data_IF_598518604369
#
_entry.id   IF_598518604369
#
_cell.length_a   1.000
_cell.length_b   1.000
_cell.length_c   1.000
_cell.angle_alpha   90.00
_cell.angle_beta   90.00
_cell.angle_gamma   90.00
#
_symmetry.space_group_name_H-M   'P 1'
#
loop_
_entity.id
_entity.type
_entity.pdbx_description
1 polymer ?
#
# COMPACT_ATOMS: atom_id res chain seq x y z
N UNK A 1 30.21 87.17 -12.94
CA UNK A 1 30.70 86.51 -12.06
C UNK A 1 31.17 86.44 -10.43
N UNK A 2 30.65 87.26 -9.86
CA UNK A 2 30.47 87.47 -8.50
C UNK A 2 30.19 86.77 -7.34
N UNK A 3 28.78 86.70 -7.77
CA UNK A 3 27.44 85.33 -7.12
C UNK A 3 28.17 84.54 -6.58
N UNK A 4 29.16 83.67 -6.86
CA UNK A 4 29.71 82.61 -6.57
C UNK A 4 31.00 82.56 -5.46
N UNK A 5 31.13 83.57 -4.88
CA UNK A 5 32.19 84.13 -4.15
C UNK A 5 31.42 84.61 -2.99
N UNK A 6 30.36 84.16 -2.32
CA UNK A 6 29.51 84.31 -1.27
C UNK A 6 29.77 83.33 -0.13
N UNK A 7 30.36 83.34 0.84
CA UNK A 7 30.55 82.05 2.20
C UNK A 7 29.12 81.85 2.18
N UNK A 8 28.45 82.46 2.61
CA UNK A 8 26.84 82.05 2.79
C UNK A 8 25.99 81.23 2.08
N UNK A 9 26.53 81.19 0.73
CA UNK A 9 26.02 80.60 -0.26
C UNK A 9 26.61 78.61 -0.15
N UNK A 10 27.80 78.37 0.34
CA UNK A 10 28.87 77.42 0.11
C UNK A 10 28.39 77.24 1.53
N UNK A 11 27.79 77.67 2.89
CA UNK A 11 27.28 77.11 4.07
C UNK A 11 26.26 76.77 4.02
N UNK A 12 25.44 77.61 2.84
CA UNK A 12 23.73 76.78 2.71
C UNK A 12 24.27 75.38 1.98
N UNK A 13 24.87 75.37 0.57
CA UNK A 13 25.14 74.00 0.08
C UNK A 13 25.32 73.07 0.77
N UNK A 14 26.56 72.98 1.88
CA UNK A 14 27.28 72.21 2.82
C UNK A 14 26.34 71.56 3.76
N UNK A 15 24.84 72.34 4.13
CA UNK A 15 23.93 72.06 4.82
C UNK A 15 23.09 71.48 4.46
N UNK A 16 22.67 71.51 3.32
CA UNK A 16 21.77 71.15 2.25
C UNK A 16 22.68 69.40 1.87
N UNK A 17 23.61 69.58 1.44
CA UNK A 17 24.46 67.88 1.30
C UNK A 17 24.43 67.20 2.52
N UNK A 18 24.61 67.98 3.93
CA UNK A 18 24.83 67.34 4.98
C UNK A 18 23.13 66.62 5.80
N UNK A 19 22.37 67.14 5.40
CA UNK A 19 20.71 66.67 5.38
C UNK A 19 20.10 65.77 4.09
N UNK A 20 20.92 65.96 3.15
CA UNK A 20 20.06 64.99 2.62
C UNK A 20 20.96 63.73 2.21
N UNK A 21 22.20 63.82 2.94
CA UNK A 21 23.06 62.60 3.04
C UNK A 21 22.90 61.73 4.32
N UNK A 22 22.60 62.37 5.11
CA UNK A 22 22.02 62.28 6.51
C UNK A 22 20.77 61.54 6.41
N UNK A 23 19.86 61.85 5.29
CA UNK A 23 18.31 61.70 5.37
C UNK A 23 18.39 60.41 4.75
N UNK A 24 19.10 60.15 3.50
CA UNK A 24 19.04 59.09 2.58
C UNK A 24 20.09 58.14 3.36
N UNK A 25 20.95 57.69 4.61
CA UNK A 25 21.10 57.21 5.33
C UNK A 25 20.42 56.67 6.16
N UNK A 26 19.70 57.16 6.89
CA UNK A 26 18.36 57.04 7.74
C UNK A 26 17.85 55.94 7.31
N UNK A 27 17.27 56.64 5.88
CA UNK A 27 15.71 55.85 5.56
C UNK A 27 16.42 54.57 4.72
N UNK A 28 17.77 54.44 4.42
CA UNK A 28 18.28 53.15 3.53
C UNK A 28 18.49 52.06 4.34
N UNK A 29 18.87 52.37 6.06
CA UNK A 29 19.10 51.98 6.95
C UNK A 29 17.80 51.01 7.52
N UNK A 30 16.61 51.93 7.60
CA UNK A 30 15.64 51.42 8.17
C UNK A 30 15.18 50.46 7.06
N UNK A 31 15.08 50.81 5.95
CA UNK A 31 14.55 49.41 4.90
C UNK A 31 15.20 48.84 4.31
N UNK A 32 16.69 48.58 5.44
CA UNK A 32 17.56 47.29 5.12
C UNK A 32 17.18 46.57 6.09
N UNK A 33 16.67 47.03 7.53
CA UNK A 33 16.64 46.46 8.67
C UNK A 33 14.45 45.47 8.72
N UNK A 34 14.06 46.65 7.80
CA UNK A 34 12.73 46.02 7.75
C UNK A 34 12.81 44.91 6.56
N UNK A 35 13.43 45.01 5.29
CA UNK A 35 13.71 44.19 4.51
C UNK A 35 14.02 42.48 5.49
N UNK A 36 15.34 42.41 6.60
CA UNK A 36 15.79 41.40 6.92
C UNK A 36 14.83 41.21 8.26
N UNK A 37 14.25 42.25 8.74
CA UNK A 37 12.74 41.29 9.78
C UNK A 37 11.53 40.83 8.45
N UNK A 38 11.66 40.85 7.97
CA UNK A 38 10.51 40.56 6.95
C UNK A 38 11.05 39.57 6.24
N UNK A 39 12.23 39.07 6.11
CA UNK A 39 12.69 37.95 5.52
C UNK A 39 13.02 36.94 6.24
N UNK A 40 13.45 37.18 7.56
CA UNK A 40 13.40 36.39 8.62
C UNK A 40 12.17 35.95 9.07
N UNK A 41 11.27 36.52 9.37
CA UNK A 41 9.61 35.96 9.37
C UNK A 41 9.65 35.40 8.01
N UNK A 42 9.40 35.12 7.42
CA UNK A 42 8.92 34.66 6.15
C UNK A 42 9.89 33.11 6.11
N UNK A 43 11.09 33.54 6.37
CA UNK A 43 11.62 32.05 5.88
C UNK A 43 11.47 31.32 7.69
N UNK A 44 11.43 31.61 8.49
CA UNK A 44 10.29 30.85 9.75
C UNK A 44 9.11 30.23 9.65
N UNK A 45 8.48 31.07 9.09
CA UNK A 45 7.00 30.69 8.25
C UNK A 45 7.16 29.55 7.36
N UNK A 46 7.92 29.78 6.41
CA UNK A 46 8.66 28.66 5.55
C UNK A 46 9.25 27.44 6.31
N UNK A 47 9.79 27.53 6.94
CA UNK A 47 10.19 26.25 8.20
C UNK A 47 9.47 25.39 8.67
N UNK A 48 8.48 26.39 9.27
CA UNK A 48 7.38 26.05 10.17
C UNK A 48 6.26 25.01 9.07
N UNK A 49 6.22 25.30 7.96
CA UNK A 49 5.25 24.72 6.97
C UNK A 49 5.53 23.56 6.51
N UNK A 50 7.10 23.62 6.31
CA UNK A 50 7.72 22.52 5.75
C UNK A 50 7.79 21.27 7.10
N UNK A 51 7.81 21.59 7.88
CA UNK A 51 8.02 20.52 9.18
C UNK A 51 6.97 20.14 9.48
N UNK A 52 5.50 21.01 8.99
CA UNK A 52 3.92 20.46 9.75
C UNK A 52 3.89 19.29 8.22
N UNK A 53 4.52 19.89 6.76
CA UNK A 53 3.99 18.86 5.99
C UNK A 53 5.48 17.75 5.72
N UNK A 54 6.16 17.62 6.43
CA UNK A 54 7.17 16.23 6.59
C UNK A 54 6.43 15.32 7.70
N UNK A 55 5.80 16.33 8.82
CA UNK A 55 5.47 15.45 9.55
C UNK A 55 3.81 14.87 9.19
N UNK A 56 3.17 15.26 8.61
CA UNK A 56 2.08 15.01 7.87
C UNK A 56 2.51 13.80 6.61
N UNK A 57 3.76 13.98 6.30
CA UNK A 57 4.07 13.17 5.64
C UNK A 57 4.71 11.63 5.73
N UNK A 58 5.19 11.69 7.09
CA UNK A 58 5.53 10.88 8.29
C UNK A 58 4.38 10.02 8.65
N UNK A 59 3.53 10.64 8.87
CA UNK A 59 1.90 9.85 9.48
C UNK A 59 1.82 9.23 8.32
N UNK A 60 1.31 9.23 7.16
CA UNK A 60 1.00 8.75 5.91
C UNK A 60 1.88 7.68 5.57
N UNK A 61 3.20 8.22 6.10
CA UNK A 61 4.12 7.03 5.35
C UNK A 61 4.29 6.04 6.17
N UNK A 62 4.11 6.35 7.60
CA UNK A 62 3.58 5.09 8.52
C UNK A 62 2.76 4.36 8.71
N UNK A 63 1.18 4.94 8.22
CA UNK A 63 0.07 4.24 7.92
C UNK A 63 0.21 3.26 6.96
N UNK A 64 0.67 3.56 5.75
CA UNK A 64 0.96 3.32 4.44
C UNK A 64 1.49 2.18 4.71
N UNK A 65 2.46 1.91 5.24
CA UNK A 65 3.58 0.89 5.61
C UNK A 65 2.93 -0.45 7.03
N UNK A 66 1.97 0.70 7.45
CA UNK A 66 0.91 -0.70 8.46
C UNK A 66 0.35 -1.18 7.46
N UNK A 67 -0.21 -0.55 6.57
CA UNK A 67 -1.24 -1.21 5.63
C UNK A 67 -0.65 -2.31 4.43
N UNK A 68 0.04 -1.61 3.97
CA UNK A 68 0.98 -2.78 3.31
C UNK A 68 1.62 -3.91 3.77
N UNK A 69 2.20 -3.86 4.85
CA UNK A 69 2.26 -5.28 5.74
C UNK A 69 1.26 -5.76 6.37
N UNK A 70 0.29 -5.28 6.34
CA UNK A 70 -0.97 -6.15 6.33
C UNK A 70 -1.41 -6.96 5.41
N UNK A 71 -1.32 -6.16 4.12
CA UNK A 71 -1.66 -7.09 3.04
C UNK A 71 -0.75 -8.19 2.43
N UNK A 72 0.13 -7.70 2.98
CA UNK A 72 1.40 -8.88 2.40
C UNK A 72 1.35 -10.44 3.48
N UNK A 73 0.83 -9.95 4.77
CA UNK A 73 0.74 -10.76 5.48
C UNK A 73 -0.50 -11.59 5.41
N UNK A 74 -1.83 -10.94 4.85
CA UNK A 74 -3.27 -12.06 3.97
C UNK A 74 -2.41 -12.84 3.24
N UNK A 75 -1.90 -12.11 2.12
CA UNK A 75 -1.38 -12.47 0.73
C UNK A 75 0.18 -13.80 1.12
N UNK A 76 0.36 -13.57 1.98
CA UNK A 76 1.58 -14.48 2.49
C UNK A 76 0.91 -16.10 2.97
N UNK A 77 -0.09 -15.61 3.69
CA UNK A 77 -1.05 -16.82 4.54
C UNK A 77 -1.77 -17.64 3.14
N UNK A 78 -2.66 -16.92 2.61
CA UNK A 78 -3.37 -17.67 1.46
C UNK A 78 -1.93 -18.32 0.67
N UNK A 79 -1.06 -17.77 0.19
CA UNK A 79 0.12 -18.72 -0.60
C UNK A 79 0.51 -19.73 -0.10
N UNK A 80 0.78 -19.91 1.62
CA UNK A 80 1.09 -20.98 2.44
C UNK A 80 -0.35 -21.84 2.16
N UNK A 81 -1.52 -21.48 2.43
CA UNK A 81 -3.06 -22.09 2.40
C UNK A 81 -2.47 -22.88 0.79
N UNK A 82 -2.34 -22.39 0.09
CA UNK A 82 -2.62 -22.76 -1.33
C UNK A 82 -1.71 -23.74 -1.56
N UNK A 83 0.33 -23.55 -1.19
CA UNK A 83 0.89 -24.63 -0.79
C UNK A 83 0.78 -25.97 -0.66
N UNK A 84 0.55 -25.49 0.75
CA UNK A 84 -0.70 -26.80 1.63
C UNK A 84 -1.36 -27.95 0.81
N UNK A 85 -2.12 -26.91 0.33
CA UNK A 85 -3.19 -27.89 -1.07
C UNK A 85 -2.76 -28.39 -2.05
N UNK A 86 -1.88 -27.99 -2.96
CA UNK A 86 -1.33 -28.62 -3.76
C UNK A 86 -0.36 -29.63 -3.35
N UNK A 87 0.38 -29.34 -2.23
CA UNK A 87 1.20 -30.33 -1.82
C UNK A 87 0.45 -31.61 -1.45
N UNK A 88 -1.17 -31.38 -0.76
CA UNK A 88 -1.73 -32.42 -0.12
C UNK A 88 -2.50 -33.11 -1.31
N UNK A 89 -3.31 -32.52 -2.57
CA UNK A 89 -3.35 -33.20 -3.41
C UNK A 89 -2.17 -34.16 -4.80
N UNK A 90 -1.42 -33.32 -4.31
CA UNK A 90 -0.03 -33.98 -5.13
C UNK A 90 0.32 -35.80 -4.36
N UNK A 91 0.57 -35.46 -2.96
CA UNK A 91 0.54 -36.74 -2.44
C UNK A 91 -0.80 -37.62 -2.26
N UNK A 92 -1.77 -37.23 -2.20
CA UNK A 92 -2.97 -38.17 -2.66
C UNK A 92 -2.97 -38.54 -4.13
N UNK A 93 -2.80 -37.89 -4.99
CA UNK A 93 -2.69 -38.63 -6.45
C UNK A 93 -1.47 -39.30 -6.49
N UNK A 94 -0.18 -39.33 -5.81
CA UNK A 94 0.43 -39.81 -5.94
C UNK A 94 0.44 -41.62 -4.91
N UNK A 95 -0.83 -41.25 -4.40
CA UNK A 95 -1.21 -42.47 -3.50
C UNK A 95 -2.16 -43.21 -4.45
N UNK A 96 -2.85 -43.02 -5.69
CA UNK A 96 -3.95 -43.50 -6.83
C UNK A 96 -2.93 -44.12 -7.51
N UNK A 97 -1.77 -44.03 -7.66
CA UNK A 97 -0.81 -44.54 -9.21
C UNK A 97 -1.00 -46.17 -8.70
N UNK A 98 -0.88 -47.09 -7.80
CA UNK A 98 -1.34 -48.35 -7.75
C UNK A 98 -2.71 -48.68 -7.70
N UNK A 99 -3.68 -47.97 -8.01
CA UNK A 99 -4.92 -48.13 -8.26
C UNK A 99 -5.57 -48.56 -9.55
N UNK A 100 -6.54 -49.66 -9.49
CA UNK A 100 -6.80 -50.37 -10.90
C UNK A 100 -7.24 -48.83 -11.81
N UNK A 101 -7.27 -48.93 -12.84
CA UNK A 101 -7.31 -48.44 -13.48
C UNK A 101 -9.39 -49.25 -13.63
N UNK A 102 -10.04 -48.07 -14.53
CA UNK A 102 -11.40 -48.49 -15.14
C UNK A 102 -11.13 -49.67 -16.32
N UNK A 103 -11.91 -51.29 -15.84
CA UNK A 103 -12.04 -52.15 -17.11
C UNK A 103 -12.15 -51.48 -18.32
N UNK A 104 -10.91 -51.42 -19.68
CA UNK A 104 -11.80 -51.08 -20.97
C UNK A 104 -13.13 -51.81 -20.71
N UNK A 105 -14.46 -51.11 -21.59
CA UNK A 105 -15.53 -51.21 -22.16
C UNK A 105 -14.81 -52.14 -23.83
N UNK A 106 -14.63 -53.16 -23.36
CA UNK A 106 -13.69 -54.44 -24.41
C UNK A 106 -14.99 -54.26 -25.80
N UNK A 107 -14.64 -52.79 -26.73
CA UNK A 107 -15.42 -52.67 -27.60
C UNK A 107 -16.58 -52.69 -28.06
N UNK A 108 -17.56 -53.07 -26.91
CA UNK A 108 -19.21 -53.55 -27.30
C UNK A 108 -19.72 -53.04 -26.72
N UNK A 109 -19.72 -51.82 -25.67
CA UNK A 109 -20.12 -50.82 -24.79
C UNK A 109 -21.17 -51.82 -23.69
N UNK A 110 -21.31 -52.96 -23.41
CA UNK A 110 -22.12 -53.38 -22.73
C UNK A 110 -21.08 -54.03 -21.45
N UNK A 111 -21.02 -53.64 -20.10
CA UNK A 111 -20.89 -53.69 -18.54
C UNK A 111 -20.29 -55.32 -18.83
N UNK A 112 -18.98 -55.92 -18.43
CA UNK A 112 -19.06 -57.13 -18.08
C UNK A 112 -19.55 -57.89 -17.30
N UNK A 113 -19.69 -59.30 -17.41
CA UNK A 113 -20.64 -59.69 -16.22
C UNK A 113 -20.44 -59.23 -14.82
N UNK A 114 -21.14 -59.47 -13.82
CA UNK A 114 -20.94 -59.15 -11.91
C UNK A 114 -19.61 -60.30 -12.45
N UNK A 115 -18.43 -60.40 -12.11
CA UNK A 115 -17.41 -60.92 -11.99
C UNK A 115 -16.86 -60.99 -10.33
N UNK A 116 -16.55 -61.76 -10.03
CA UNK A 116 -16.00 -61.90 -8.36
C UNK A 116 -14.49 -61.15 -8.63
N UNK A 117 -14.27 -60.37 -9.33
CA UNK A 117 -13.15 -59.13 -9.16
C UNK A 117 -14.04 -58.09 -8.08
N UNK A 118 -12.56 -57.49 -7.04
CA UNK A 118 -12.69 -56.34 -6.22
C UNK A 118 -14.11 -55.49 -7.10
N UNK A 119 -15.36 -55.80 -7.17
CA UNK A 119 -15.91 -54.67 -7.82
C UNK A 119 -15.92 -53.10 -6.74
N UNK A 120 -15.77 -52.04 -7.71
CA UNK A 120 -15.14 -50.75 -6.96
C UNK A 120 -16.72 -50.51 -6.10
N UNK A 121 -16.90 -50.97 -4.91
CA UNK A 121 -17.83 -50.53 -4.05
C UNK A 121 -18.47 -48.80 -3.85
N UNK A 122 -19.41 -48.69 -3.94
CA UNK A 122 -20.34 -47.76 -3.73
C UNK A 122 -18.97 -46.66 -2.49
N UNK A 123 -18.40 -47.21 -2.10
CA UNK A 123 -17.56 -46.32 -1.44
C UNK A 123 -16.30 -45.73 -1.91
N UNK A 124 -15.91 -44.21 -1.85
CA UNK A 124 -14.54 -43.60 -2.10
C UNK A 124 -13.09 -44.30 -1.57
N UNK A 125 -13.41 -44.95 -1.05
CA UNK A 125 -11.78 -46.07 -0.80
C UNK A 125 -11.55 -46.98 -1.90
N UNK A 126 -13.05 -47.34 -2.73
CA UNK A 126 -12.98 -48.41 -3.65
C UNK A 126 -12.93 -47.58 -5.07
N UNK A 127 -13.23 -46.50 -5.10
CA UNK A 127 -13.27 -46.03 -6.68
C UNK A 127 -12.30 -46.33 -7.71
N UNK A 128 -12.50 -46.20 -9.18
CA UNK A 128 -11.30 -46.52 -9.75
C UNK A 128 -10.45 -45.31 -9.92
N UNK A 129 -8.93 -45.53 -10.50
CA UNK A 129 -8.01 -44.03 -10.58
C UNK A 129 -8.81 -43.17 -11.20
N UNK A 130 -9.44 -43.49 -12.09
CA UNK A 130 -9.46 -41.98 -13.05
C UNK A 130 -10.86 -40.95 -12.26
N UNK A 131 -11.69 -42.01 -11.91
CA UNK A 131 -13.00 -41.33 -11.41
C UNK A 131 -12.36 -40.54 -9.79
N UNK A 132 -11.51 -41.19 -8.77
CA UNK A 132 -10.71 -40.56 -8.12
C UNK A 132 -9.90 -39.64 -7.79
N UNK A 133 -9.01 -39.29 -9.40
CA UNK A 133 -8.26 -38.40 -9.60
C UNK A 133 -9.30 -37.11 -10.07
N UNK A 134 -10.64 -37.07 -10.48
CA UNK A 134 -11.80 -36.79 -11.05
C UNK A 134 -12.19 -35.81 -9.78
N UNK A 135 -12.77 -36.56 -8.67
CA UNK A 135 -12.89 -36.27 -8.16
C UNK A 135 -12.27 -35.33 -6.70
N UNK A 136 -10.83 -35.79 -6.65
CA UNK A 136 -9.90 -35.27 -6.09
C UNK A 136 -9.46 -33.66 -6.69
N UNK A 137 -9.86 -33.66 -7.72
CA UNK A 137 -9.30 -32.29 -9.09
C UNK A 137 -10.35 -30.90 -8.26
N UNK A 138 -11.73 -32.03 -8.36
CA UNK A 138 -12.77 -31.03 -8.23
C UNK A 138 -12.87 -30.43 -6.65
N UNK A 139 -12.37 -31.45 -5.87
CA UNK A 139 -12.45 -31.02 -4.15
C UNK A 139 -11.36 -29.79 -3.73
N UNK A 140 -10.10 -29.98 -4.90
CA UNK A 140 -9.00 -29.23 -4.81
C UNK A 140 -9.36 -27.78 -5.17
N UNK A 141 -10.64 -27.88 -6.35
CA UNK A 141 -11.10 -26.53 -7.04
C UNK A 141 -11.64 -25.66 -5.72
N UNK A 142 -13.01 -26.91 -5.39
CA UNK A 142 -13.22 -26.13 -4.43
C UNK A 142 -13.20 -25.69 -3.36
N UNK A 143 -12.19 -25.83 -2.76
CA UNK A 143 -11.21 -25.44 -1.47
C UNK A 143 -10.42 -24.51 -1.25
N UNK A 144 -9.57 -24.18 -2.96
CA UNK A 144 -9.46 -23.24 -3.42
C UNK A 144 -10.57 -22.10 -3.72
N UNK A 145 -11.29 -22.12 -4.12
CA UNK A 145 -12.72 -21.33 -3.97
C UNK A 145 -12.87 -20.87 -2.61
N UNK A 146 -13.01 -21.66 -1.00
CA UNK A 146 -12.80 -21.62 0.03
C UNK A 146 -12.27 -20.80 0.53
N UNK A 147 -10.66 -20.78 -0.21
CA UNK A 147 -9.97 -19.98 0.58
C UNK A 147 -9.72 -18.59 -0.19
N UNK A 148 -9.84 -18.50 -1.36
CA UNK A 148 -10.15 -17.36 -2.08
C UNK A 148 -11.65 -16.46 -1.16
N UNK A 149 -12.44 -16.96 -1.15
CA UNK A 149 -13.38 -16.64 -0.62
C UNK A 149 -13.33 -15.95 1.22
N UNK A 150 -12.59 -16.81 1.73
CA UNK A 150 -11.89 -16.66 3.24
C UNK A 150 -11.27 -15.35 3.39
N UNK A 151 -9.98 -15.29 2.03
CA UNK A 151 -9.32 -14.03 1.63
C UNK A 151 -10.59 -12.44 2.22
N UNK A 152 -11.31 -12.71 1.10
CA UNK A 152 -12.10 -11.61 0.78
C UNK A 152 -12.86 -11.24 1.80
N UNK A 153 -13.19 -11.99 2.90
CA UNK A 153 -14.48 -11.89 4.13
C UNK A 153 -13.43 -11.05 4.95
N UNK A 154 -11.96 -11.76 5.26
CA UNK A 154 -11.35 -10.61 5.65
C UNK A 154 -10.52 -9.74 5.64
N UNK A 155 -10.51 -8.98 3.98
CA UNK A 155 -10.16 -7.96 3.99
C UNK A 155 -11.27 -7.31 3.76
N UNK A 156 -12.67 -7.61 3.95
CA UNK A 156 -13.37 -7.09 3.82
C UNK A 156 -14.13 -6.55 5.56
N UNK A 157 -13.61 -7.26 6.57
CA UNK A 157 -14.36 -7.09 7.90
C UNK A 157 -13.29 -6.40 8.87
N UNK A 158 -11.82 -6.47 8.01
CA UNK A 158 -10.70 -5.14 8.35
C UNK A 158 -11.23 -3.68 7.74
N UNK A 159 -11.13 -3.42 6.39
CA UNK A 159 -12.10 -2.66 6.32
C UNK A 159 -13.45 -1.73 7.16
N UNK A 160 -14.01 -2.86 6.91
CA UNK A 160 -15.68 -2.02 8.23
C UNK A 160 -15.20 -1.98 9.18
N UNK A 161 -14.19 -2.70 10.08
CA UNK A 161 -13.41 -2.02 11.81
C UNK A 161 -12.81 -1.02 11.23
N UNK A 162 -11.88 -0.81 10.48
CA UNK A 162 -11.40 0.64 10.43
C UNK A 162 -11.96 2.00 9.87
N UNK A 163 -13.06 1.71 8.89
CA UNK A 163 -14.53 2.54 9.39
C UNK A 163 -15.18 2.88 10.24
N UNK A 164 -15.36 1.85 10.97
CA UNK A 164 -15.86 1.54 12.27
C UNK A 164 -15.10 2.24 13.64
N UNK A 165 -13.90 2.48 13.65
CA UNK A 165 -12.81 2.81 14.54
C UNK A 165 -12.68 4.54 14.35
N UNK A 166 -12.70 4.63 12.63
CA UNK A 166 -12.59 5.98 12.12
C UNK A 166 -13.76 6.86 12.82
N UNK A 167 -15.37 6.22 12.79
CA UNK A 167 -16.53 7.14 12.66
C UNK A 167 -16.56 7.57 14.42
N UNK A 168 -16.28 6.40 15.14
CA UNK A 168 -15.86 6.43 16.87
C UNK A 168 -15.19 7.31 17.06
N UNK A 169 -13.55 7.64 16.56
CA UNK A 169 -12.92 8.87 16.62
C UNK A 169 -13.54 10.25 16.59
N UNK A 170 -14.42 10.08 15.60
CA UNK A 170 -14.93 11.61 15.01
C UNK A 170 -15.68 12.20 16.27
N UNK A 171 -16.95 11.42 16.49
CA UNK A 171 -18.24 11.67 17.70
C UNK A 171 -17.32 11.44 19.33
#
# INVERSE_FOLDING_TARGET
MRALLNPRLWIGLVIAAALSYGLYWWHHDGYLGGKSEVQALWDADKAQVVMQSLEKRRQVSHESGVLQTQADAILKDKDEKIRLLNSAVSAVLASLRNRPARPNESGTGLPTDASTGTSASCTGAQLYRPDAEFLIGESARADKLRLDLGQCQAQYNEYREAVNQHDAAQN
#
